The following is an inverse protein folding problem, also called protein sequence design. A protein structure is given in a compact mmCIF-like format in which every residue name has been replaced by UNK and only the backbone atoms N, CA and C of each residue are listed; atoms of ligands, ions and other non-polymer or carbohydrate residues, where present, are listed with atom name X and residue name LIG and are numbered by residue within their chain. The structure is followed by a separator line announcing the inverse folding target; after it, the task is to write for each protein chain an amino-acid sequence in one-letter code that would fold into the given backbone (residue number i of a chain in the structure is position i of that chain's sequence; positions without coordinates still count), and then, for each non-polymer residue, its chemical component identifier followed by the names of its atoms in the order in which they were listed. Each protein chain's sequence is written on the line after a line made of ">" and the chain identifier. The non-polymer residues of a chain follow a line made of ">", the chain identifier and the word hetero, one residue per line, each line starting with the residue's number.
data_IF_912945363335
#
_entry.id   IF_912945363335
#
_cell.length_a   1.000
_cell.length_b   1.000
_cell.length_c   1.000
_cell.angle_alpha   90.00
_cell.angle_beta   90.00
_cell.angle_gamma   90.00
#
_symmetry.space_group_name_H-M   'P 1'
#
loop_
_entity.id
_entity.type
_entity.pdbx_description
1 polymer ?
#
# COMPACT_ATOMS: atom_id res chain seq x y z
N UNK A 1 9.46 2.73 48.68
CA UNK A 1 9.65 1.90 47.54
C UNK A 1 10.75 1.81 47.00
N UNK A 2 11.95 0.72 47.27
CA UNK A 2 13.31 0.57 46.52
C UNK A 2 13.05 0.57 44.97
N UNK A 3 11.88 -0.16 44.66
CA UNK A 3 11.59 -0.28 42.85
C UNK A 3 12.10 0.93 42.20
N UNK A 4 12.40 0.74 41.04
CA UNK A 4 12.12 2.03 40.21
C UNK A 4 10.54 2.39 39.86
N UNK A 5 10.31 3.94 39.71
CA UNK A 5 8.67 3.89 38.90
C UNK A 5 8.79 5.40 38.33
N UNK A 6 8.01 4.96 37.14
CA UNK A 6 7.97 6.28 36.88
C UNK A 6 7.04 7.25 36.79
N UNK A 7 7.10 8.57 36.91
CA UNK A 7 5.79 9.70 37.01
C UNK A 7 6.10 10.57 36.20
N UNK A 8 5.37 11.69 35.82
CA UNK A 8 5.08 12.75 35.00
C UNK A 8 5.43 14.35 36.18
N UNK A 9 6.65 14.43 36.25
CA UNK A 9 6.04 16.30 36.77
C UNK A 9 6.50 17.02 35.91
N UNK A 10 6.32 18.25 35.95
CA UNK A 10 6.30 19.77 35.44
C UNK A 10 7.01 20.63 35.77
N UNK A 11 7.89 20.87 34.56
CA UNK A 11 8.52 21.66 34.19
C UNK A 11 8.43 23.94 34.96
N UNK A 12 8.97 24.16 35.44
CA UNK A 12 8.82 25.61 35.88
C UNK A 12 8.52 26.48 34.97
N UNK A 13 8.09 26.13 33.27
CA UNK A 13 7.86 26.45 32.27
C UNK A 13 6.44 25.74 31.78
N UNK A 14 5.94 24.80 32.82
CA UNK A 14 4.97 24.33 32.44
C UNK A 14 4.34 23.23 31.63
N UNK A 15 5.74 22.53 31.19
CA UNK A 15 5.80 21.50 30.16
C UNK A 15 5.85 19.69 30.98
N UNK A 16 4.91 18.90 30.52
CA UNK A 16 5.31 17.63 31.57
C UNK A 16 7.11 17.13 30.81
N UNK A 17 6.81 16.26 31.89
CA UNK A 17 8.42 15.82 32.18
C UNK A 17 8.22 14.50 32.36
N UNK A 18 8.38 12.93 31.18
CA UNK A 18 8.47 11.50 32.21
C UNK A 18 9.81 11.89 33.52
N UNK A 19 9.62 11.31 34.10
CA UNK A 19 10.81 10.74 34.80
C UNK A 19 10.95 9.20 35.74
N UNK A 20 12.14 8.92 36.04
CA UNK A 20 12.04 7.15 36.57
C UNK A 20 12.52 7.69 38.24
N UNK A 21 12.39 7.48 38.94
CA UNK A 21 12.65 7.69 40.25
C UNK A 21 13.09 6.52 40.80
N UNK A 22 13.90 6.52 41.92
CA UNK A 22 14.58 5.30 42.61
C UNK A 22 14.95 5.84 43.89
N UNK A 23 14.13 5.49 44.43
CA UNK A 23 14.87 5.76 46.15
C UNK A 23 15.31 5.13 47.14
N UNK A 24 16.87 4.86 47.53
CA UNK A 24 17.24 4.03 48.10
C UNK A 24 17.44 4.55 50.02
N UNK A 25 17.43 4.37 50.55
CA UNK A 25 17.49 4.67 51.96
C UNK A 25 19.07 4.46 52.43
N UNK A 26 19.97 5.08 53.34
CA UNK A 26 21.28 3.86 53.53
C UNK A 26 21.47 5.03 54.72
N UNK A 27 21.93 4.29 55.73
CA UNK A 27 22.19 4.48 57.21
C UNK A 27 23.46 5.25 57.17
N UNK A 28 23.88 6.72 57.58
CA UNK A 28 24.98 7.81 58.12
C UNK A 28 25.25 7.77 59.15
N UNK A 29 25.79 8.45 59.72
CA UNK A 29 25.89 8.84 60.92
C UNK A 29 25.15 9.20 62.23
N UNK A 30 24.17 7.72 62.24
CA UNK A 30 23.48 7.46 63.39
C UNK A 30 21.60 8.17 62.93
N UNK A 31 22.15 8.17 61.41
CA UNK A 31 20.64 8.62 60.61
C UNK A 31 20.03 7.67 59.79
N UNK A 32 18.95 7.56 59.54
CA UNK A 32 18.91 7.03 58.07
C UNK A 32 18.38 8.48 56.82
N UNK A 33 18.96 8.30 55.98
CA UNK A 33 19.14 9.05 54.85
C UNK A 33 18.76 8.64 53.81
N UNK A 34 17.33 9.09 53.39
CA UNK A 34 16.74 8.57 51.68
C UNK A 34 17.56 9.34 50.57
N UNK A 35 18.18 8.67 49.56
CA UNK A 35 18.45 8.75 48.46
C UNK A 35 17.30 8.60 47.67
N UNK A 36 17.43 10.08 46.49
CA UNK A 36 16.47 9.83 45.36
C UNK A 36 16.79 10.35 44.00
N UNK A 37 17.09 9.09 43.42
CA UNK A 37 17.35 9.51 41.73
C UNK A 37 16.56 10.00 41.15
N UNK A 38 16.24 10.96 40.54
CA UNK A 38 15.47 11.35 39.29
C UNK A 38 15.96 11.23 37.86
N UNK A 39 15.42 10.54 37.08
CA UNK A 39 16.20 10.66 36.04
C UNK A 39 15.06 10.74 34.54
N UNK A 40 15.62 12.22 34.06
CA UNK A 40 14.48 12.43 32.49
C UNK A 40 14.60 10.74 31.66
N UNK A 41 13.54 10.70 31.64
CA UNK A 41 13.26 9.35 30.88
C UNK A 41 12.57 9.90 29.00
N UNK A 42 12.54 11.16 28.98
CA UNK A 42 11.59 11.95 27.57
C UNK A 42 12.21 11.48 26.61
N UNK A 43 13.70 11.30 26.28
CA UNK A 43 14.27 10.46 25.23
C UNK A 43 13.71 9.32 25.03
N UNK A 44 13.60 8.23 26.10
CA UNK A 44 13.56 6.90 26.02
C UNK A 44 12.13 6.67 25.29
N UNK A 45 11.00 7.68 26.41
CA UNK A 45 9.60 7.31 25.48
C UNK A 45 9.52 7.86 24.16
N UNK A 46 9.91 8.38 23.89
CA UNK A 46 10.61 9.42 22.46
C UNK A 46 10.59 8.24 21.48
N UNK A 47 11.79 7.44 22.13
CA UNK A 47 12.35 6.65 21.32
C UNK A 47 11.17 5.31 21.20
N UNK A 48 10.79 4.76 22.64
CA UNK A 48 9.79 4.29 22.34
C UNK A 48 8.21 3.99 21.58
N UNK A 49 7.70 5.41 21.41
CA UNK A 49 6.62 6.07 20.97
C UNK A 49 6.92 5.57 19.29
N UNK A 50 8.22 6.49 18.91
CA UNK A 50 8.57 6.00 17.64
C UNK A 50 9.17 4.63 17.40
N UNK A 51 9.54 3.96 17.62
CA UNK A 51 9.48 2.58 17.35
C UNK A 51 8.14 1.73 17.34
N UNK A 52 7.44 1.92 18.14
CA UNK A 52 6.34 1.58 17.84
C UNK A 52 5.56 2.04 16.76
N UNK A 53 5.59 3.27 16.59
CA UNK A 53 4.71 3.98 15.12
C UNK A 53 5.33 3.59 14.07
N UNK A 54 6.59 3.37 13.53
CA UNK A 54 7.21 2.60 12.49
C UNK A 54 6.62 1.37 12.62
N UNK A 55 6.82 0.48 13.14
CA UNK A 55 6.30 -0.88 13.66
C UNK A 55 4.93 -1.14 12.26
N UNK A 56 3.83 -0.15 12.47
CA UNK A 56 2.58 0.10 12.10
C UNK A 56 2.36 0.84 10.98
N UNK A 57 3.28 2.03 10.74
CA UNK A 57 2.93 3.02 9.62
C UNK A 57 4.24 2.90 8.39
N UNK A 58 4.01 3.24 7.61
CA UNK A 58 5.30 3.84 6.81
C UNK A 58 5.77 4.74 6.77
N UNK A 59 7.63 4.79 6.69
CA UNK A 59 8.48 5.93 7.16
C UNK A 59 7.62 7.34 6.34
N UNK A 60 7.68 6.81 5.37
CA UNK A 60 8.07 8.00 4.54
C UNK A 60 6.13 8.38 3.99
N UNK A 61 5.22 7.64 4.13
CA UNK A 61 4.09 8.53 3.71
C UNK A 61 2.82 8.42 5.40
N UNK A 62 3.49 8.23 6.36
CA UNK A 62 2.97 7.72 7.67
C UNK A 62 1.72 7.04 7.81
N UNK A 63 1.15 6.55 6.43
CA UNK A 63 -0.26 5.36 6.17
C UNK A 63 0.05 4.40 7.05
N UNK A 64 -0.48 3.48 7.58
CA UNK A 64 -0.36 1.97 8.21
C UNK A 64 0.24 1.40 6.92
N UNK A 65 0.98 1.09 7.57
CA UNK A 65 2.00 -0.26 6.94
C UNK A 65 1.03 -1.52 7.00
N UNK A 66 2.00 -2.26 6.33
CA UNK A 66 1.03 -4.08 5.24
C UNK A 66 0.81 -4.54 7.01
N UNK A 67 1.38 -4.36 8.06
CA UNK A 67 1.35 -5.04 9.12
C UNK A 67 0.51 -4.27 9.68
N UNK A 68 0.23 -3.09 9.59
CA UNK A 68 -1.47 -2.87 10.61
C UNK A 68 -2.36 -2.42 9.81
N UNK A 69 -2.21 -2.68 8.43
CA UNK A 69 -3.47 -3.19 7.49
C UNK A 69 -3.98 -4.86 7.67
N UNK A 70 -3.48 -5.60 8.04
CA UNK A 70 -3.77 -6.64 8.04
C UNK A 70 -4.51 -7.13 9.41
N UNK A 71 -4.18 -6.62 10.63
CA UNK A 71 -4.71 -6.75 11.93
C UNK A 71 -5.76 -5.96 11.94
N UNK A 72 -5.98 -4.54 11.03
CA UNK A 72 -6.98 -3.70 11.19
C UNK A 72 -8.23 -4.56 10.28
N UNK A 73 -7.94 -4.88 8.71
CA UNK A 73 -8.58 -6.04 8.02
C UNK A 73 -9.11 -7.02 8.56
N UNK A 74 -8.56 -7.67 9.58
CA UNK A 74 -9.14 -9.50 10.20
C UNK A 74 -10.07 -8.62 10.80
N UNK A 75 -9.74 -7.30 11.86
CA UNK A 75 -11.21 -6.79 12.81
C UNK A 75 -11.97 -6.36 11.96
N UNK A 76 -12.05 -5.88 10.84
CA UNK A 76 -13.14 -5.11 10.16
C UNK A 76 -13.93 -6.28 9.69
N UNK A 77 -13.37 -7.37 9.01
CA UNK A 77 -14.23 -8.61 8.39
C UNK A 77 -14.50 -9.24 10.16
N UNK A 78 -13.71 -9.62 10.81
CA UNK A 78 -14.50 -9.76 12.31
C UNK A 78 -15.75 -9.25 12.62
N UNK A 79 -16.07 -7.91 12.74
CA UNK A 79 -17.59 -7.10 12.63
C UNK A 79 -18.22 -7.16 11.38
N UNK A 80 -18.13 -7.10 9.89
CA UNK A 80 -18.48 -7.21 9.05
C UNK A 80 -19.36 -8.80 9.26
N UNK A 81 -18.76 -9.71 9.40
CA UNK A 81 -19.23 -11.05 9.39
C UNK A 81 -20.24 -11.05 11.08
N UNK A 82 -20.44 -10.56 11.73
CA UNK A 82 -21.20 -10.05 12.78
C UNK A 82 -22.61 -9.54 12.44
N UNK A 83 -22.57 -8.23 11.77
CA UNK A 83 -23.15 -7.40 10.94
C UNK A 83 -23.95 -7.77 9.64
N UNK A 84 -23.86 -8.58 8.96
CA UNK A 84 -23.75 -9.15 7.32
C UNK A 84 -23.54 -7.80 6.94
N UNK A 85 -22.65 -7.40 7.14
CA UNK A 85 -22.26 -6.17 6.60
C UNK A 85 -20.98 -6.75 5.49
N UNK A 86 -20.91 -5.57 4.32
CA UNK A 86 -19.95 -5.86 3.24
C UNK A 86 -18.68 -4.96 3.24
N UNK A 87 -17.89 -5.51 2.58
CA UNK A 87 -16.54 -4.25 3.03
C UNK A 87 -16.02 -4.70 1.81
N UNK A 88 -15.06 -3.76 1.35
CA UNK A 88 -14.75 -3.44 -0.35
C UNK A 88 -12.94 -3.24 0.10
N UNK A 89 -11.94 -4.01 -0.61
CA UNK A 89 -10.85 -3.72 -0.80
C UNK A 89 -10.33 -3.28 -1.95
N UNK A 90 -10.18 -2.18 -2.14
CA UNK A 90 -9.19 -1.36 -3.37
C UNK A 90 -7.83 -1.48 -3.05
N UNK A 91 -7.29 -2.45 -4.07
CA UNK A 91 -5.55 -2.06 -4.65
C UNK A 91 -5.03 -1.45 -5.85
N UNK A 92 -4.43 -0.66 -5.21
CA UNK A 92 -3.82 -0.07 -6.21
C UNK A 92 -2.24 0.42 -6.60
N UNK A 93 -1.95 0.68 -7.72
CA UNK A 93 -1.03 0.28 -7.90
C UNK A 93 -0.35 2.20 -8.79
N UNK A 94 0.61 2.90 -8.78
CA UNK A 94 0.65 3.79 -9.48
C UNK A 94 1.77 3.84 -11.07
N UNK A 95 0.80 3.73 -11.91
CA UNK A 95 1.04 3.11 -13.41
C UNK A 95 2.37 4.13 -14.16
N UNK A 96 3.40 3.92 -14.11
CA UNK A 96 4.82 4.46 -14.63
C UNK A 96 5.59 4.78 -13.55
N UNK A 97 5.47 4.52 -12.45
CA UNK A 97 6.37 5.07 -11.28
C UNK A 97 7.42 5.32 -11.08
N UNK A 98 8.33 4.27 -11.98
CA UNK A 98 9.24 3.89 -11.79
C UNK A 98 10.09 4.77 -12.93
N UNK A 99 9.19 5.15 -13.76
CA UNK A 99 9.86 6.01 -14.87
C UNK A 99 9.98 7.72 -14.57
N UNK A 100 9.05 7.95 -13.37
CA UNK A 100 9.26 8.91 -12.37
C UNK A 100 10.59 8.96 -11.84
N UNK A 101 10.64 8.14 -10.92
CA UNK A 101 12.31 7.74 -10.29
C UNK A 101 13.01 8.08 -11.26
N UNK A 102 12.93 6.55 -12.49
CA UNK A 102 14.30 7.51 -13.15
C UNK A 102 14.72 8.59 -13.84
N UNK A 103 13.21 9.50 -14.03
CA UNK A 103 13.74 10.59 -14.98
C UNK A 103 13.92 11.82 -14.02
N UNK A 104 13.42 11.79 -12.41
CA UNK A 104 13.68 12.99 -12.09
C UNK A 104 13.73 12.59 -10.74
N UNK A 105 14.51 11.65 -10.17
CA UNK A 105 15.58 10.89 -9.14
C UNK A 105 14.33 10.35 -8.13
N UNK A 106 14.60 9.78 -6.94
CA UNK A 106 13.90 9.08 -5.78
C UNK A 106 13.31 10.36 -4.83
N UNK A 107 13.91 11.21 -4.98
CA UNK A 107 13.32 12.43 -4.06
C UNK A 107 12.11 12.99 -4.90
N UNK A 108 11.82 12.88 -6.29
CA UNK A 108 10.83 13.57 -6.74
C UNK A 108 10.01 12.14 -6.72
N UNK A 109 10.01 11.19 -6.37
CA UNK A 109 8.89 10.07 -6.25
C UNK A 109 8.57 9.66 -4.55
N UNK A 110 9.23 10.21 -4.07
CA UNK A 110 9.12 10.21 -2.71
C UNK A 110 8.18 11.36 -2.41
N UNK A 111 8.49 12.33 -3.16
CA UNK A 111 7.44 13.51 -2.75
C UNK A 111 6.13 13.67 -3.27
N UNK A 112 5.82 12.79 -4.56
CA UNK A 112 4.71 12.32 -4.89
C UNK A 112 4.18 11.17 -4.48
N UNK A 113 4.69 10.18 -3.65
CA UNK A 113 4.09 8.87 -2.75
C UNK A 113 3.32 9.77 -1.25
N UNK A 114 3.97 10.81 -0.81
CA UNK A 114 3.35 11.79 -0.02
C UNK A 114 2.53 12.49 -0.28
N UNK A 115 2.26 13.35 -1.50
CA UNK A 115 0.95 14.04 -1.83
C UNK A 115 0.00 12.87 -2.67
N UNK A 116 0.28 11.37 -3.31
CA UNK A 116 -0.94 10.54 -3.13
C UNK A 116 -1.52 10.05 -1.96
N UNK A 117 -0.53 10.05 -0.90
CA UNK A 117 -1.35 9.29 0.40
C UNK A 117 -2.13 10.45 1.23
N UNK A 118 -1.71 11.72 0.90
CA UNK A 118 -2.60 12.35 1.29
C UNK A 118 -4.03 12.73 0.63
N UNK A 119 -4.47 12.87 -1.10
CA UNK A 119 -4.93 12.55 -1.80
C UNK A 119 -5.88 11.71 -1.54
N UNK A 120 -5.34 9.93 -1.01
CA UNK A 120 -6.35 9.24 -0.56
C UNK A 120 -6.64 9.25 0.67
N UNK A 121 -5.87 9.76 1.22
CA UNK A 121 -6.94 9.81 2.98
C UNK A 121 -7.78 11.11 2.82
N UNK A 122 -7.77 12.05 2.48
CA UNK A 122 -8.50 13.14 1.63
C UNK A 122 -10.18 12.67 1.13
N UNK A 123 -9.61 11.61 0.17
CA UNK A 123 -10.73 10.89 -0.53
C UNK A 123 -11.71 10.07 0.23
N UNK A 124 -11.78 9.43 1.26
CA UNK A 124 -12.48 8.42 2.13
C UNK A 124 -12.98 9.20 3.29
N UNK A 125 -13.58 7.96 3.89
CA UNK A 125 -13.98 8.57 5.17
C UNK A 125 -12.99 8.18 6.22
N UNK A 126 -13.03 8.85 7.50
CA UNK A 126 -12.14 8.15 8.42
C UNK A 126 -12.42 6.91 8.69
N UNK A 127 -14.01 6.25 8.39
CA UNK A 127 -14.13 4.61 9.00
C UNK A 127 -13.25 4.06 8.08
N UNK A 128 -12.83 4.21 7.15
CA UNK A 128 -12.15 3.87 6.14
C UNK A 128 -10.57 3.82 6.18
N UNK A 129 -10.42 2.84 5.88
CA UNK A 129 -8.54 2.31 6.11
C UNK A 129 -8.14 2.85 4.68
N UNK A 130 -6.80 3.70 4.88
CA UNK A 130 -5.67 3.96 3.85
C UNK A 130 -4.53 3.26 4.26
N UNK A 131 -3.71 2.78 3.37
CA UNK A 131 -2.09 2.00 3.67
C UNK A 131 -1.27 1.78 2.63
N UNK A 132 -0.47 2.03 2.54
CA UNK A 132 1.24 1.89 1.65
C UNK A 132 1.50 0.49 1.95
N UNK A 133 1.81 -0.70 1.08
CA UNK A 133 2.04 -1.68 1.49
C UNK A 133 4.28 -1.84 1.03
N UNK A 134 4.36 -1.08 0.47
CA UNK A 134 5.56 -0.19 -0.17
C UNK A 134 5.73 0.37 -1.61
N UNK A 135 6.82 0.53 -1.91
CA UNK A 135 7.12 1.03 -3.51
C UNK A 135 5.64 2.06 -3.73
N UNK A 136 5.13 1.63 -4.96
CA UNK A 136 3.62 2.46 -5.30
C UNK A 136 2.65 1.81 -4.88
N UNK A 137 2.28 1.00 -4.24
CA UNK A 137 1.61 0.61 -4.13
C UNK A 137 0.48 0.98 -2.50
N UNK A 138 -0.66 0.93 -2.82
CA UNK A 138 -1.61 1.76 -1.82
C UNK A 138 -2.63 0.58 -1.87
N UNK A 139 -3.59 0.26 -0.51
CA UNK A 139 -4.51 -0.51 -0.30
C UNK A 139 -5.72 0.43 0.64
N UNK A 140 -6.90 0.64 0.34
CA UNK A 140 -7.91 1.22 0.74
C UNK A 140 -8.97 0.14 0.89
N UNK A 141 -9.02 0.14 2.59
CA UNK A 141 -10.30 -0.77 2.93
C UNK A 141 -11.66 0.51 3.41
N UNK A 142 -12.82 0.20 2.53
CA UNK A 142 -14.16 0.11 2.52
C UNK A 142 -15.15 0.14 3.54
N UNK A 143 -15.24 0.81 4.78
CA UNK A 143 -16.39 -0.39 5.49
C UNK A 143 -17.86 0.03 5.44
N UNK A 144 -18.23 -0.88 5.54
CA UNK A 144 -20.03 -0.83 5.64
C UNK A 144 -20.79 -0.15 4.33
N UNK A 145 -20.21 -0.62 3.33
CA UNK A 145 -20.58 -0.84 1.90
C UNK A 145 -22.17 -1.41 1.86
N UNK A 146 -23.15 -0.89 1.02
CA UNK A 146 -24.67 -1.41 0.99
C UNK A 146 -24.46 -2.29 -0.54
N UNK A 147 -23.47 -1.53 -1.80
CA UNK A 147 -23.54 -1.87 -2.78
C UNK A 147 -22.10 -2.52 -3.69
N UNK A 148 -21.98 -2.85 -4.38
CA UNK A 148 -20.54 -2.82 -5.29
C UNK A 148 -20.68 -1.78 -5.94
N UNK A 149 -21.25 -1.07 -5.89
CA UNK A 149 -21.40 0.18 -6.57
C UNK A 149 -20.70 1.27 -5.73
N UNK A 150 -21.19 1.36 -4.03
CA UNK A 150 -20.65 1.95 -3.65
C UNK A 150 -18.54 2.42 -3.82
N UNK A 151 -18.17 0.93 -3.97
CA UNK A 151 -16.77 1.20 -3.63
C UNK A 151 -16.21 1.17 -5.09
N UNK A 152 -17.47 0.74 -6.38
CA UNK A 152 -17.07 1.50 -7.53
C UNK A 152 -17.07 3.02 -7.90
N UNK A 153 -18.00 3.71 -6.81
CA UNK A 153 -18.33 5.45 -7.57
C UNK A 153 -16.66 5.80 -6.04
N UNK A 154 -16.54 4.91 -4.85
CA UNK A 154 -14.98 5.41 -4.15
C UNK A 154 -13.95 5.05 -5.21
N UNK A 155 -13.67 4.57 -5.83
CA UNK A 155 -12.62 4.07 -6.79
C UNK A 155 -12.50 5.01 -8.07
N UNK A 156 -13.75 5.26 -8.62
CA UNK A 156 -13.88 6.46 -9.60
C UNK A 156 -13.30 8.36 -8.73
N UNK A 157 -14.00 8.10 -7.78
CA UNK A 157 -13.27 9.37 -7.27
C UNK A 157 -12.24 9.31 -6.93
N UNK A 158 -11.47 8.24 -6.74
CA UNK A 158 -9.97 8.48 -6.26
C UNK A 158 -9.45 8.37 -7.43
N UNK A 159 -9.56 7.58 -8.80
CA UNK A 159 -8.92 7.73 -9.98
C UNK A 159 -9.20 9.41 -10.35
N UNK A 160 -9.92 9.87 -10.27
CA UNK A 160 -10.65 11.32 -10.71
C UNK A 160 -9.48 11.94 -9.56
N UNK A 161 -9.21 11.91 -8.30
CA UNK A 161 -8.09 13.05 -7.57
C UNK A 161 -7.06 12.67 -7.90
N UNK A 162 -6.47 11.58 -8.60
CA UNK A 162 -5.15 11.11 -8.88
C UNK A 162 -5.18 11.88 -10.41
N UNK A 163 -5.70 12.23 -11.09
CA UNK A 163 -5.26 12.75 -12.85
C UNK A 163 -5.39 13.99 -12.33
N UNK A 164 -5.34 14.69 -11.30
CA UNK A 164 -5.22 16.10 -11.15
C UNK A 164 -3.56 16.40 -10.64
N UNK A 165 -3.12 17.39 -11.56
CA UNK A 165 -1.56 17.83 -11.18
C UNK A 165 -1.05 17.58 -10.47
N UNK A 166 0.07 17.01 -9.92
CA UNK A 166 0.69 17.17 -8.98
C UNK A 166 1.83 18.01 -9.38
N UNK A 167 2.40 18.60 -7.99
CA UNK A 167 3.54 20.18 -8.22
C UNK A 167 5.05 19.27 -7.51
N UNK A 168 5.57 18.56 -8.37
CA UNK A 168 7.13 18.04 -7.41
C UNK A 168 8.25 19.06 -8.12
N UNK A 169 8.97 19.89 -6.91
CA UNK A 169 9.26 20.43 -7.23
C UNK A 169 9.45 22.04 -8.56
N UNK A 170 8.33 21.99 -8.24
CA UNK A 170 7.79 23.11 -9.54
C UNK A 170 6.89 22.60 -10.78
N UNK A 171 7.93 21.13 -11.18
CA UNK A 171 7.28 20.81 -12.11
C UNK A 171 6.05 20.03 -12.15
N UNK A 172 5.00 20.28 -13.04
CA UNK A 172 3.97 19.57 -13.15
C UNK A 172 3.85 17.90 -13.73
N UNK A 173 2.91 17.02 -12.75
CA UNK A 173 3.44 15.99 -13.02
C UNK A 173 2.16 15.44 -13.07
N UNK A 174 1.61 14.22 -13.97
CA UNK A 174 0.00 13.90 -14.07
C UNK A 174 0.75 12.33 -13.94
N UNK A 175 0.28 11.24 -12.88
CA UNK A 175 0.22 10.29 -12.90
C UNK A 175 -1.12 9.45 -12.85
N UNK A 176 -1.47 8.36 -13.13
CA UNK A 176 -2.68 7.70 -13.05
C UNK A 176 -1.73 6.42 -12.36
N UNK A 177 -3.17 5.88 -11.40
CA UNK A 177 -3.43 5.10 -10.92
C UNK A 177 -4.43 3.66 -11.85
N UNK A 178 -3.67 2.39 -11.03
CA UNK A 178 -4.26 0.94 -11.59
C UNK A 178 -5.38 0.80 -10.23
N UNK A 179 -6.53 0.39 -10.46
CA UNK A 179 -7.47 -0.10 -8.92
C UNK A 179 -7.91 -1.35 -9.05
N UNK A 180 -7.69 -2.57 -8.24
CA UNK A 180 -8.25 -3.66 -8.40
C UNK A 180 -9.32 -4.22 -7.19
N UNK A 181 -10.42 -4.69 -7.18
CA UNK A 181 -11.40 -4.11 -6.30
C UNK A 181 -11.88 -5.49 -5.92
N UNK A 182 -11.58 -6.21 -4.48
CA UNK A 182 -12.15 -7.23 -3.91
C UNK A 182 -13.36 -6.98 -3.24
N UNK A 183 -14.13 -8.11 -3.09
CA UNK A 183 -15.37 -7.51 -2.17
C UNK A 183 -15.54 -8.43 -1.33
N UNK A 184 -15.69 -8.37 0.10
CA UNK A 184 -15.95 -9.44 1.20
C UNK A 184 -17.98 -8.89 1.39
N UNK A 185 -18.44 -10.54 1.60
CA UNK A 185 -18.01 -11.94 1.33
C UNK A 185 -17.90 -12.56 0.05
N UNK A 186 -17.91 -11.69 -1.20
CA UNK A 186 -18.14 -12.41 -2.11
C UNK A 186 -16.72 -12.95 -3.00
N UNK A 187 -15.97 -12.48 -2.96
CA UNK A 187 -14.23 -12.54 -3.51
C UNK A 187 -13.74 -13.63 -1.98
N UNK A 188 -14.25 -13.82 -1.01
CA UNK A 188 -13.16 -14.28 0.11
C UNK A 188 -13.68 -13.66 1.65
N UNK A 189 -13.31 -14.42 2.43
CA UNK A 189 -13.31 -14.33 4.02
C UNK A 189 -12.49 -14.40 4.55
N UNK A 190 -11.42 -14.30 4.20
CA UNK A 190 -10.20 -13.66 4.65
C UNK A 190 -9.39 -12.27 4.14
N UNK A 191 -8.40 -11.54 5.21
CA UNK A 191 -7.85 -10.49 4.47
C UNK A 191 -6.60 -10.91 3.31
N UNK A 192 -5.89 -11.96 3.46
CA UNK A 192 -5.18 -12.36 2.70
C UNK A 192 -5.53 -13.23 1.55
N UNK A 193 -7.09 -12.98 1.29
CA UNK A 193 -7.94 -13.83 0.37
C UNK A 193 -8.20 -12.76 -0.52
N UNK A 194 -8.64 -11.23 0.23
CA UNK A 194 -9.18 -10.46 -0.44
C UNK A 194 -8.12 -9.77 -1.10
N UNK A 195 -7.15 -9.42 -0.14
CA UNK A 195 -6.01 -8.85 -0.54
C UNK A 195 -5.00 -8.96 -2.17
N UNK A 196 -5.34 -10.28 -2.05
CA UNK A 196 -4.82 -11.37 -3.07
C UNK A 196 -5.72 -10.87 -4.69
N UNK A 197 -7.15 -11.63 -4.12
CA UNK A 197 -8.14 -11.01 -5.14
C UNK A 197 -8.37 -9.61 -6.16
N UNK A 198 -8.05 -8.47 -5.25
CA UNK A 198 -7.72 -7.41 -5.25
C UNK A 198 -6.90 -6.61 -6.38
N UNK A 199 -5.48 -7.45 -5.52
CA UNK A 199 -4.28 -7.41 -6.48
C UNK A 199 -4.08 -7.54 -7.73
N UNK A 200 -5.23 -8.93 -8.08
CA UNK A 200 -5.29 -10.18 -9.37
C UNK A 200 -5.94 -8.65 -10.20
N UNK A 201 -6.86 -8.00 -9.69
CA UNK A 201 -8.08 -7.05 -10.25
C UNK A 201 -7.00 -6.34 -10.85
N UNK A 202 -6.36 -5.38 -9.84
CA UNK A 202 -5.21 -4.60 -10.19
C UNK A 202 -4.37 -4.69 -11.39
N UNK A 203 -4.21 -6.22 -11.52
CA UNK A 203 -2.80 -6.47 -12.88
C UNK A 203 -3.97 -6.36 -14.02
N UNK A 204 -4.95 -6.85 -13.77
CA UNK A 204 -6.07 -7.10 -14.57
C UNK A 204 -6.26 -5.45 -15.19
N UNK A 205 -6.41 -4.89 -14.22
CA UNK A 205 -6.43 -3.29 -14.50
C UNK A 205 -5.79 -2.41 -15.44
N UNK A 206 -4.21 -3.32 -15.04
CA UNK A 206 -3.18 -2.51 -15.61
C UNK A 206 -3.04 -3.39 -17.45
N UNK A 207 -3.70 -4.26 -17.47
CA UNK A 207 -3.41 -5.28 -18.82
C UNK A 207 -4.74 -4.54 -19.87
N UNK A 208 -5.57 -3.44 -18.88
CA UNK A 208 -6.77 -3.40 -19.43
C UNK A 208 -7.00 -1.54 -20.43
N UNK A 209 -5.80 -1.23 -20.40
CA UNK A 209 -5.00 -0.39 -20.70
C UNK A 209 -4.75 1.23 -19.61
N UNK A 210 -4.82 0.43 -17.97
CA UNK A 210 -4.13 1.32 -17.14
C UNK A 210 -5.01 2.63 -16.94
N UNK A 211 -5.36 3.07 -15.43
CA UNK A 211 -5.56 4.23 -15.43
C UNK A 211 -7.42 3.90 -15.10
N UNK A 212 -6.96 2.83 -15.03
CA UNK A 212 -8.92 2.44 -14.78
C UNK A 212 -9.18 1.06 -13.35
N UNK A 213 -10.11 1.01 -13.10
CA UNK A 213 -10.58 0.26 -12.20
C UNK A 213 -11.11 -1.26 -12.52
N UNK A 214 -10.91 -1.98 -11.96
CA UNK A 214 -11.57 -3.74 -12.38
C UNK A 214 -12.20 -4.25 -11.20
N UNK A 215 -13.39 -4.98 -11.03
CA UNK A 215 -13.45 -5.96 -9.63
C UNK A 215 -13.00 -6.85 -9.97
N UNK A 216 -12.57 -8.02 -9.21
CA UNK A 216 -12.05 -9.26 -9.28
C UNK A 216 -13.30 -10.08 -9.88
N UNK A 217 -12.56 -11.08 -11.13
CA UNK A 217 -13.52 -12.00 -11.28
C UNK A 217 -12.70 -13.39 -11.09
N UNK A 218 -13.31 -14.53 -10.62
CA UNK A 218 -12.44 -15.50 -10.40
C UNK A 218 -11.64 -16.07 -11.94
N UNK A 219 -12.22 -15.92 -13.11
CA UNK A 219 -11.21 -15.59 -14.38
C UNK A 219 -9.82 -15.36 -14.30
N UNK A 220 -9.72 -14.12 -13.58
CA UNK A 220 -8.75 -13.54 -13.13
C UNK A 220 -7.19 -14.04 -12.80
N UNK A 221 -7.35 -14.72 -11.79
CA UNK A 221 -6.57 -16.14 -11.08
C UNK A 221 -5.85 -16.93 -12.20
N UNK A 222 -6.78 -17.73 -13.24
CA UNK A 222 -6.32 -18.47 -14.24
C UNK A 222 -5.67 -17.83 -15.15
N UNK A 223 -5.61 -16.10 -15.32
CA UNK A 223 -4.72 -15.35 -16.10
C UNK A 223 -3.30 -15.38 -15.80
N UNK A 224 -3.14 -15.54 -13.97
CA UNK A 224 -1.91 -15.06 -13.72
C UNK A 224 -1.04 -16.51 -13.46
N UNK A 225 -1.53 -17.54 -13.59
CA UNK A 225 -1.00 -18.81 -13.43
C UNK A 225 -0.54 -19.22 -14.86
N UNK A 226 -1.46 -18.63 -16.04
CA UNK A 226 -1.40 -19.08 -17.50
C UNK A 226 -0.23 -18.17 -17.77
N UNK A 227 0.20 -16.73 -17.18
CA UNK A 227 1.55 -15.74 -17.46
C UNK A 227 2.87 -16.18 -16.69
N UNK A 228 2.93 -16.99 -16.33
CA UNK A 228 3.99 -18.09 -15.53
C UNK A 228 4.49 -19.69 -16.35
N UNK A 229 2.89 -20.08 -16.46
CA UNK A 229 3.32 -21.00 -17.17
C UNK A 229 3.77 -20.28 -18.79
N UNK A 230 3.31 -19.27 -19.20
CA UNK A 230 4.32 -19.02 -20.41
C UNK A 230 5.67 -18.42 -20.21
N UNK A 231 5.56 -17.88 -19.13
CA UNK A 231 7.23 -17.16 -18.97
C UNK A 231 8.01 -18.36 -18.89
N UNK A 232 7.38 -19.40 -18.05
CA UNK A 232 8.35 -20.70 -18.22
C UNK A 232 8.31 -21.35 -19.37
N UNK A 233 7.65 -21.77 -20.06
CA UNK A 233 7.58 -21.86 -21.87
C UNK A 233 8.59 -21.08 -22.19
N UNK A 234 8.16 -19.97 -22.14
CA UNK A 234 9.37 -19.20 -23.41
C UNK A 234 11.16 -18.90 -22.79
N UNK A 235 10.49 -19.38 -21.74
CA UNK A 235 12.71 -19.31 -20.95
C UNK A 235 13.31 -20.81 -21.06
N UNK A 236 11.91 -22.14 -21.64
CA UNK A 236 12.59 -23.24 -22.13
C UNK A 236 12.71 -23.08 -23.55
N UNK A 237 11.90 -22.77 -23.73
CA UNK A 237 11.85 -22.42 -25.62
C UNK A 237 13.31 -21.94 -25.55
N UNK A 238 13.61 -20.79 -25.30
CA UNK A 238 14.89 -19.62 -25.21
C UNK A 238 16.43 -20.75 -25.14
N UNK A 239 16.33 -21.82 -23.51
CA UNK A 239 17.04 -22.18 -23.75
C UNK A 239 17.25 -23.39 -24.67
N UNK A 240 16.85 -24.31 -25.16
CA UNK A 240 16.93 -25.21 -26.20
C UNK A 240 16.47 -24.94 -27.60
N UNK A 241 16.15 -23.57 -28.34
CA UNK A 241 16.61 -23.01 -29.11
C UNK A 241 15.48 -23.57 -30.12
N UNK A 242 13.77 -23.96 -29.48
CA UNK A 242 12.94 -24.17 -30.15
C UNK A 242 11.94 -23.11 -30.32
N UNK A 243 12.68 -22.25 -31.18
CA UNK A 243 12.04 -20.79 -31.76
C UNK A 243 11.97 -20.72 -33.11
N UNK A 244 10.76 -21.14 -33.64
CA UNK A 244 10.46 -21.19 -35.00
C UNK A 244 10.36 -19.98 -35.92
N UNK A 245 11.07 -19.02 -37.08
CA UNK A 245 10.33 -17.95 -37.79
C UNK A 245 9.21 -18.43 -38.65
N UNK A 246 8.05 -17.86 -38.32
CA UNK A 246 6.39 -18.10 -39.17
C UNK A 246 6.40 -16.75 -39.86
N UNK A 247 6.30 -16.63 -41.57
CA UNK A 247 6.13 -15.26 -41.95
C UNK A 247 4.63 -14.93 -42.56
N UNK A 248 4.07 -13.98 -42.17
CA UNK A 248 2.76 -13.64 -42.85
C UNK A 248 2.88 -12.37 -43.88
N UNK A 249 2.43 -12.64 -45.27
CA UNK A 249 2.83 -11.62 -46.13
C UNK A 249 1.56 -10.69 -46.12
N UNK A 250 2.24 -9.43 -46.27
CA UNK A 250 1.71 -7.79 -46.22
C UNK A 250 1.23 -7.70 -47.57
N UNK A 251 0.46 -7.61 -48.19
CA UNK A 251 -0.50 -7.48 -49.41
C UNK A 251 -0.78 -5.66 -49.59
N UNK A 252 -0.86 -5.22 -50.78
CA UNK A 252 -1.38 -3.76 -50.92
C UNK A 252 -3.00 -3.67 -51.03
N UNK A 253 -4.03 -3.79 -50.53
CA UNK A 253 -5.00 -3.88 -50.81
C UNK A 253 -5.58 -2.99 -52.04
N UNK A 254 -5.08 -2.05 -52.54
CA UNK A 254 -5.48 -1.65 -54.17
C UNK A 254 -5.21 -2.20 -55.07
N UNK A 255 -4.04 -3.26 -54.74
CA UNK A 255 -3.39 -4.13 -56.68
C UNK A 255 -2.91 -5.81 -56.19
N UNK A 256 -3.17 -5.74 -54.90
CA UNK A 256 -2.56 -7.51 -54.25
C UNK A 256 -1.39 -7.67 -54.22
N UNK A 257 -0.09 -6.59 -54.70
CA UNK A 257 0.85 -7.26 -54.69
C UNK A 257 1.58 -7.22 -53.02
N UNK A 258 2.24 -7.85 -53.14
CA UNK A 258 3.29 -8.08 -51.84
C UNK A 258 4.01 -7.13 -51.70
N UNK A 259 3.66 -6.48 -50.13
CA UNK A 259 4.56 -5.46 -49.82
C UNK A 259 5.77 -5.97 -48.90
N UNK A 260 5.58 -6.67 -48.02
CA UNK A 260 6.58 -6.83 -47.40
C UNK A 260 5.65 -8.83 -46.33
N UNK A 261 7.08 -8.69 -45.67
CA UNK A 261 6.81 -9.70 -45.10
C UNK A 261 6.92 -9.63 -43.28
N UNK A 262 5.94 -10.10 -42.59
CA UNK A 262 5.83 -10.10 -41.21
C UNK A 262 6.30 -11.44 -40.39
N UNK A 263 8.00 -10.82 -40.07
CA UNK A 263 8.23 -12.20 -39.26
C UNK A 263 7.69 -12.61 -37.66
N UNK A 264 6.91 -13.71 -37.84
CA UNK A 264 6.52 -13.65 -36.44
C UNK A 264 6.70 -15.24 -35.94
N UNK A 265 7.49 -14.82 -34.14
CA UNK A 265 8.02 -16.20 -34.11
C UNK A 265 6.94 -17.06 -33.21
N UNK A 266 7.54 -18.53 -33.21
CA UNK A 266 6.46 -19.63 -32.92
C UNK A 266 7.14 -20.24 -31.66
N UNK A 267 7.04 -21.01 -30.83
CA UNK A 267 7.16 -22.02 -29.65
C UNK A 267 6.41 -22.90 -29.18
#
# INVERSE_FOLDING_TARGET
>A
REDPYEITIRHKHGHAIPVEVVGKTMPLHHADYRIVVVRDITARKQAQEREAFIALHDSLTQLPNRHFLMEQLSQVLSLARRRHARVAVLFMNLDHFKTVNDSLGHHAGDQLLRNVAERLRSGVRDADVVARLGGDEFVVVLTDIQTPDDAAMVADKLLAAMYGVFTIDQLPLTISPSIGIALYPEHGHSADQLLRCANAAMHHAKESGRGNRQFYDPSMDASALDVLRHERLLREAIATGAFELHYQPQLCLADGALQGLEALVRC
#
